data_IF_166358339573
#
_entry.id   IF_166358339573
#
_cell.length_a   1.000
_cell.length_b   1.000
_cell.length_c   1.000
_cell.angle_alpha   90.00
_cell.angle_beta   90.00
_cell.angle_gamma   90.00
#
_symmetry.space_group_name_H-M   'P 1'
#
loop_
_entity.id
_entity.type
_entity.pdbx_description
1 polymer ?
#
# COMPACT_ATOMS: atom_id res chain seq x y z
N UNK A 1 7.63 7.91 8.81
CA UNK A 1 7.78 8.76 7.76
C UNK A 1 8.24 7.59 7.26
N UNK A 2 9.09 6.62 6.61
CA UNK A 2 9.33 5.83 5.87
C UNK A 2 8.46 4.87 5.44
N UNK A 3 7.55 4.56 6.35
CA UNK A 3 6.76 3.31 5.72
C UNK A 3 5.91 3.79 5.58
N UNK A 4 4.81 5.48 5.25
CA UNK A 4 4.09 5.93 4.67
C UNK A 4 5.06 6.18 3.12
N UNK A 5 6.32 6.90 3.00
CA UNK A 5 6.71 7.04 1.95
C UNK A 5 6.82 5.35 0.65
N UNK A 6 6.99 4.20 1.62
CA UNK A 6 7.17 3.04 1.04
C UNK A 6 5.51 2.58 0.27
N UNK A 7 4.18 3.08 1.05
CA UNK A 7 3.14 3.04 0.78
C UNK A 7 2.79 3.88 -0.70
N UNK A 8 3.30 4.91 -0.77
CA UNK A 8 3.50 6.08 -1.75
C UNK A 8 3.68 5.50 -2.76
N UNK A 9 4.72 4.88 -2.92
CA UNK A 9 5.94 4.20 -3.74
C UNK A 9 5.44 3.22 -4.86
N UNK A 10 4.89 2.15 -3.56
CA UNK A 10 4.23 1.29 -4.30
C UNK A 10 3.30 1.43 -5.10
N UNK A 11 2.20 2.74 -4.56
CA UNK A 11 1.45 2.75 -5.49
C UNK A 11 1.62 3.60 -7.31
N UNK A 12 2.67 4.14 -6.72
CA UNK A 12 3.42 4.98 -8.00
C UNK A 12 3.52 3.89 -8.97
N UNK A 13 4.73 2.83 -8.35
CA UNK A 13 5.16 1.59 -9.25
C UNK A 13 3.59 1.20 -10.12
N UNK A 14 2.39 0.88 -9.24
CA UNK A 14 1.52 0.34 -9.70
C UNK A 14 0.42 1.04 -10.81
N UNK A 15 0.77 2.33 -9.92
CA UNK A 15 -0.17 2.83 -11.35
C UNK A 15 0.56 3.37 -12.81
N UNK A 16 2.23 2.91 -12.91
CA UNK A 16 2.64 3.48 -13.82
C UNK A 16 2.77 2.14 -14.44
N UNK A 17 2.19 1.34 -13.45
CA UNK A 17 2.37 -0.46 -14.56
C UNK A 17 3.70 -0.85 -15.18
N UNK A 18 4.57 -0.56 -14.39
CA UNK A 18 6.11 -1.26 -14.34
C UNK A 18 6.12 -2.52 -13.23
N UNK A 19 6.07 -3.50 -14.26
CA UNK A 19 6.14 -4.92 -13.46
C UNK A 19 7.46 -5.04 -13.01
N UNK A 20 8.39 -4.75 -14.07
CA UNK A 20 10.01 -4.75 -13.38
C UNK A 20 10.36 -4.41 -11.62
N UNK A 21 9.57 -3.41 -12.10
CA UNK A 21 10.20 -2.15 -10.91
C UNK A 21 9.28 -2.85 -9.33
N UNK A 22 7.95 -2.79 -9.95
CA UNK A 22 6.88 -4.01 -8.83
C UNK A 22 8.23 -5.34 -8.13
N UNK A 23 8.74 -6.22 -8.67
CA UNK A 23 9.52 -6.96 -8.24
C UNK A 23 11.42 -6.49 -7.50
N UNK A 24 11.52 -5.80 -7.86
CA UNK A 24 12.55 -5.15 -7.74
C UNK A 24 12.31 -4.30 -6.06
N UNK A 25 11.07 -3.60 -6.59
CA UNK A 25 10.32 -3.21 -5.35
C UNK A 25 9.75 -4.16 -4.00
N UNK A 26 9.42 -4.98 -4.61
CA UNK A 26 9.36 -6.45 -3.71
C UNK A 26 10.57 -7.02 -2.82
N UNK A 27 11.71 -7.35 -3.91
CA UNK A 27 12.84 -7.60 -3.24
C UNK A 27 13.57 -6.88 -2.21
N UNK A 28 13.67 -5.53 -2.46
CA UNK A 28 13.67 -4.53 -1.18
C UNK A 28 12.89 -4.43 -0.09
N UNK A 29 11.69 -4.38 -0.42
CA UNK A 29 10.74 -4.59 0.80
C UNK A 29 11.44 -5.81 1.75
N UNK A 30 11.12 -7.42 0.91
CA UNK A 30 11.64 -8.18 1.73
C UNK A 30 13.00 -8.37 2.71
N UNK A 31 13.97 -7.69 1.47
CA UNK A 31 15.34 -7.57 2.73
C UNK A 31 15.17 -6.53 3.79
N UNK A 32 14.53 -4.95 3.71
CA UNK A 32 14.33 -4.02 4.73
C UNK A 32 13.56 -5.16 6.02
N UNK A 33 12.44 -5.42 5.50
CA UNK A 33 11.70 -6.09 6.37
C UNK A 33 12.45 -7.58 7.62
N UNK A 34 13.25 -7.57 6.50
CA UNK A 34 14.16 -9.33 7.23
C UNK A 34 15.04 -8.66 8.20
N UNK A 35 15.63 -7.29 7.71
CA UNK A 35 16.90 -6.69 8.35
C UNK A 35 16.32 -6.13 9.34
N UNK A 36 14.96 -5.38 9.37
CA UNK A 36 14.56 -4.89 10.67
C UNK A 36 14.49 -5.31 11.67
N UNK A 37 13.11 -6.51 11.43
CA UNK A 37 13.26 -7.72 12.39
C UNK A 37 14.31 -8.52 13.11
N UNK A 38 15.30 -8.91 12.42
CA UNK A 38 16.60 -9.25 13.02
C UNK A 38 17.10 -8.52 13.91
N UNK A 39 17.45 -6.97 13.41
CA UNK A 39 18.06 -6.12 14.61
C UNK A 39 16.93 -5.46 15.41
N UNK A 40 15.70 -5.93 15.31
CA UNK A 40 14.70 -5.28 16.19
C UNK A 40 14.73 -6.53 17.07
N UNK A 41 15.01 -7.77 17.17
CA UNK A 41 14.76 -9.22 17.39
C UNK A 41 16.49 -9.06 18.70
N UNK A 42 17.59 -8.90 17.76
CA UNK A 42 18.74 -8.69 18.79
C UNK A 42 18.98 -7.61 19.50
N UNK A 43 18.37 -6.77 19.43
CA UNK A 43 18.03 -5.16 20.47
C UNK A 43 17.15 -5.38 21.66
N UNK A 44 16.41 -6.65 21.40
CA UNK A 44 15.49 -6.97 22.64
C UNK A 44 16.01 -7.34 24.30
N UNK A 45 16.09 -6.31 24.79
CA UNK A 45 16.57 -6.74 26.44
C UNK A 45 15.63 -7.45 27.07
N UNK A 46 15.75 -8.27 28.44
CA UNK A 46 15.11 -9.51 28.65
C UNK A 46 14.13 -8.99 29.38
N UNK A 47 14.20 -7.52 29.94
CA UNK A 47 12.99 -7.39 30.94
C UNK A 47 11.87 -6.41 30.15
N UNK A 48 11.55 -6.53 28.99
CA UNK A 48 10.52 -5.54 28.44
C UNK A 48 9.43 -7.16 27.23
N UNK A 49 10.33 -8.32 27.77
CA UNK A 49 9.75 -9.00 26.81
C UNK A 49 8.42 -9.48 26.36
N UNK A 50 7.51 -9.43 27.24
CA UNK A 50 6.24 -10.33 27.52
C UNK A 50 5.63 -9.05 25.93
N UNK A 51 4.87 -7.68 26.42
CA UNK A 51 4.17 -6.82 25.29
C UNK A 51 4.77 -6.71 24.37
N UNK A 52 5.73 -6.22 24.48
CA UNK A 52 7.05 -5.91 22.69
C UNK A 52 7.39 -6.86 22.13
N UNK A 53 7.59 -7.88 22.73
CA UNK A 53 7.50 -9.59 21.71
C UNK A 53 6.19 -9.81 21.11
N UNK A 54 5.31 -10.03 21.81
CA UNK A 54 3.86 -9.73 21.33
C UNK A 54 3.74 -8.73 20.17
N UNK A 55 3.89 -7.85 20.27
CA UNK A 55 3.76 -6.66 19.44
C UNK A 55 4.46 -6.74 18.36
N UNK A 56 5.56 -7.14 18.51
CA UNK A 56 6.88 -7.17 17.26
C UNK A 56 6.14 -8.74 16.81
N UNK A 57 5.78 -9.63 16.67
CA UNK A 57 5.30 -11.17 16.14
C UNK A 57 4.04 -10.55 15.49
N UNK A 58 3.23 -9.61 16.04
CA UNK A 58 2.15 -9.24 15.52
C UNK A 58 2.52 -8.16 14.30
N UNK A 59 3.40 -7.42 14.37
CA UNK A 59 3.81 -6.53 13.00
C UNK A 59 4.47 -7.43 12.14
N UNK A 60 5.55 -8.09 12.47
CA UNK A 60 6.02 -9.27 11.28
C UNK A 60 5.12 -10.16 11.03
N UNK A 61 4.15 -10.83 11.46
CA UNK A 61 2.57 -11.51 10.87
C UNK A 61 1.97 -10.42 9.65
N UNK A 62 1.53 -9.35 10.05
CA UNK A 62 1.26 -8.24 9.34
C UNK A 62 1.94 -7.91 8.34
N UNK A 63 3.38 -7.81 8.19
CA UNK A 63 4.25 -7.88 7.17
C UNK A 63 4.36 -9.06 6.27
N UNK A 64 4.59 -10.21 6.56
CA UNK A 64 4.41 -11.29 5.70
C UNK A 64 3.35 -11.35 5.41
N UNK A 65 2.08 -11.09 5.89
CA UNK A 65 0.75 -11.02 4.66
C UNK A 65 0.46 -9.91 3.82
N UNK A 66 1.44 -9.05 4.32
CA UNK A 66 1.40 -8.11 3.21
C UNK A 66 2.71 -8.53 1.84
N UNK A 67 3.17 -9.00 2.45
CA UNK A 67 4.61 -9.80 1.30
C UNK A 67 3.72 -10.49 0.67
N UNK A 68 3.06 -11.55 1.22
CA UNK A 68 2.66 -12.82 0.47
C UNK A 68 1.54 -12.17 -0.67
N UNK A 69 0.98 -10.99 -0.40
CA UNK A 69 -0.59 -10.31 -1.25
C UNK A 69 0.67 -10.02 -2.42
N UNK A 70 1.36 -8.86 -2.30
CA UNK A 70 2.15 -8.87 -3.15
C UNK A 70 2.90 -9.57 -4.00
N UNK A 71 3.54 -10.87 -3.39
CA UNK A 71 4.08 -11.96 -4.19
C UNK A 71 2.92 -12.42 -4.93
N UNK A 72 1.63 -12.54 -4.21
CA UNK A 72 0.05 -13.24 -5.18
C UNK A 72 0.17 -11.70 -6.42
N UNK A 73 0.17 -10.99 -6.53
CA UNK A 73 -0.02 -9.71 -7.33
C UNK A 73 0.52 -9.64 -8.27
N UNK A 74 2.16 -10.31 -8.08
CA UNK A 74 2.99 -10.25 -9.34
C UNK A 74 2.97 -10.99 -10.05
N UNK A 75 2.75 -12.81 -9.64
CA UNK A 75 1.99 -13.83 -10.21
C UNK A 75 1.06 -13.80 -11.15
N UNK A 76 -0.20 -12.50 -10.34
CA UNK A 76 -0.84 -12.71 -11.51
C UNK A 76 -1.10 -11.73 -12.77
N UNK A 77 0.07 -10.57 -12.69
CA UNK A 77 0.37 -9.58 -13.22
C UNK A 77 -0.50 -8.31 -12.81
N UNK A 78 0.14 -6.87 -13.39
CA UNK A 78 -0.83 -5.74 -12.92
C UNK A 78 -1.81 -5.61 -14.68
N UNK A 79 -3.03 -5.67 -13.78
CA UNK A 79 -4.25 -5.60 -14.47
C UNK A 79 -4.11 -4.30 -16.03
N UNK A 80 -4.94 -4.13 -16.67
CA UNK A 80 -4.53 -3.42 -17.58
C UNK A 80 -4.71 -1.48 -17.01
N UNK A 81 -4.42 -0.79 -17.87
CA UNK A 81 -4.28 0.71 -17.11
C UNK A 81 -5.96 0.88 -16.80
N UNK A 82 -6.88 1.22 -17.73
CA UNK A 82 -8.10 1.52 -17.55
C UNK A 82 -8.67 0.82 -16.45
N UNK A 83 -8.44 -0.70 -15.97
CA UNK A 83 -9.22 -1.34 -14.59
C UNK A 83 -8.38 -0.55 -13.78
N UNK A 84 -7.13 0.55 -13.62
CA UNK A 84 -6.33 0.43 -12.45
C UNK A 84 -6.95 1.64 -12.07
N UNK A 85 -7.53 2.83 -12.16
CA UNK A 85 -8.09 3.80 -11.62
C UNK A 85 -9.49 3.73 -10.97
N UNK A 86 -10.07 2.55 -11.87
CA UNK A 86 -11.48 2.02 -11.03
C UNK A 86 -11.41 2.25 -9.61
N UNK A 87 -12.66 2.99 -8.99
CA UNK A 87 -12.81 3.09 -7.19
C UNK A 87 -12.68 1.06 -7.08
N UNK A 88 -12.88 0.71 -6.35
CA UNK A 88 -13.04 -1.06 -5.64
C UNK A 88 -14.42 -0.61 -5.09
N UNK A 89 -14.53 0.11 -4.41
CA UNK A 89 -15.91 0.46 -3.36
C UNK A 89 -16.77 0.84 -4.50
N UNK A 90 -16.88 1.46 -5.50
CA UNK A 90 -17.84 1.84 -6.53
C UNK A 90 -17.40 0.37 -7.56
N UNK A 91 -17.49 -0.19 -7.40
CA UNK A 91 -17.60 -1.32 -8.84
C UNK A 91 -18.84 -1.87 -8.28
N UNK A 92 -19.85 -2.13 -7.42
CA UNK A 92 -20.92 -2.46 -7.32
C UNK A 92 -21.97 -1.52 -6.29
N UNK A 93 -23.43 -1.84 -6.09
CA UNK A 93 -23.91 -0.98 -5.09
C UNK A 93 -24.33 -2.05 -3.99
N UNK A 94 -23.32 -2.27 -3.31
CA UNK A 94 -23.87 -3.09 -2.04
C UNK A 94 -24.09 -2.10 -0.33
N UNK A 95 -24.73 -2.68 0.56
CA UNK A 95 -24.55 -1.98 1.85
C UNK A 95 -23.21 -1.91 2.40
N UNK A 96 -22.25 -3.17 2.56
CA UNK A 96 -21.29 -3.20 2.72
C UNK A 96 -19.89 -2.00 1.85
N UNK A 97 -20.29 -1.96 0.30
CA UNK A 97 -19.44 -0.85 -0.38
C UNK A 97 -19.89 0.53 0.08
N UNK A 98 -21.18 0.45 0.23
CA UNK A 98 -21.63 2.34 0.94
C UNK A 98 -20.65 2.90 2.06
N UNK A 99 -20.81 1.55 2.88
CA UNK A 99 -20.23 2.15 4.39
C UNK A 99 -18.86 2.04 4.27
N UNK A 100 -17.81 0.71 3.57
CA UNK A 100 -16.51 1.10 3.35
C UNK A 100 -16.39 2.45 2.68
N UNK A 101 -17.24 3.17 1.53
CA UNK A 101 -16.88 4.28 1.00
C UNK A 101 -17.08 5.56 2.08
N UNK A 102 -17.91 5.38 2.57
CA UNK A 102 -18.34 6.58 3.94
C UNK A 102 -17.33 6.58 4.62
N UNK A 103 -16.62 5.32 4.91
CA UNK A 103 -15.23 5.44 6.19
C UNK A 103 -13.57 5.53 5.54
N UNK A 104 -13.95 5.40 4.24
CA UNK A 104 -12.48 5.72 3.02
C UNK A 104 -12.59 7.25 3.40
N UNK A 105 -14.01 7.74 3.25
CA UNK A 105 -13.97 9.57 2.81
C UNK A 105 -13.62 10.17 4.13
N UNK A 106 -14.53 9.59 5.22
CA UNK A 106 -13.94 9.98 6.58
C UNK A 106 -12.41 10.09 7.36
N UNK A 107 -11.77 9.54 6.24
CA UNK A 107 -10.00 9.28 6.77
C UNK A 107 -9.97 10.66 6.01
N UNK A 108 -9.04 11.82 6.79
CA UNK A 108 -8.47 12.96 6.26
C UNK A 108 -7.61 12.86 5.45
N UNK A 109 -7.46 13.32 4.26
CA UNK A 109 -6.12 13.64 3.43
C UNK A 109 -5.73 12.22 2.59
N UNK A 110 -7.03 11.67 2.90
CA UNK A 110 -6.81 10.11 2.00
C UNK A 110 -7.00 9.66 0.53
N UNK A 111 -8.45 10.83 0.82
CA UNK A 111 -8.99 10.86 -1.01
C UNK A 111 -8.17 11.70 -1.68
N UNK A 112 -7.64 12.92 -0.87
CA UNK A 112 -7.14 13.97 -1.37
C UNK A 112 -5.75 13.62 -2.30
N UNK A 113 -5.14 12.74 -1.37
CA UNK A 113 -3.78 12.05 -1.80
C UNK A 113 -3.79 11.45 -2.99
N UNK A 114 -4.65 10.38 -3.31
CA UNK A 114 -5.57 9.34 -3.88
C UNK A 114 -5.01 10.46 -5.26
N UNK A 115 -6.52 11.35 -5.07
CA UNK A 115 -6.91 11.69 -6.34
C UNK A 115 -4.95 12.53 -7.02
N UNK A 116 -4.58 13.51 -6.20
CA UNK A 116 -3.33 13.69 -6.93
C UNK A 116 -2.42 12.65 -7.24
N UNK A 117 -2.21 11.74 -6.83
CA UNK A 117 -1.49 10.51 -7.16
C UNK A 117 -1.83 10.35 -8.40
N UNK A 118 -3.11 9.62 -8.32
CA UNK A 118 -3.79 9.64 -10.01
C UNK A 118 -3.60 10.14 -11.07
N UNK A 119 -3.73 11.29 -10.70
CA UNK A 119 -3.53 13.11 -11.87
C UNK A 119 -2.39 13.02 -11.56
N UNK A 120 -1.31 12.60 -11.31
CA UNK A 120 0.35 12.87 -11.53
C UNK A 120 1.09 11.80 -12.18
N UNK A 121 0.25 10.46 -12.09
CA UNK A 121 0.10 9.31 -13.04
C UNK A 121 -0.05 8.97 -14.36
N UNK A 122 -1.08 10.09 -14.56
CA UNK A 122 -1.95 9.72 -15.35
C UNK A 122 -2.05 10.56 -16.68
N UNK A 123 -1.85 10.41 -17.94
CA UNK A 123 -1.64 11.44 -19.02
C UNK A 123 -2.95 12.03 -19.23
N UNK A 124 -3.10 12.93 -19.18
CA UNK A 124 -4.56 13.79 -18.81
C UNK A 124 -4.38 15.31 -19.37
N UNK A 125 -5.58 15.91 -20.05
CA UNK A 125 -5.26 17.07 -20.13
C UNK A 125 -6.03 18.21 -18.93
N UNK A 126 -6.41 17.46 -18.27
CA UNK A 126 -6.71 18.68 -17.14
C UNK A 126 -6.14 18.96 -16.20
N UNK A 127 -6.49 20.07 -15.56
CA UNK A 127 -5.86 20.60 -14.24
C UNK A 127 -5.91 19.71 -13.49
N UNK A 128 -5.24 19.97 -12.33
CA UNK A 128 -5.54 19.80 -10.75
C UNK A 128 -7.04 19.95 -10.32
N UNK A 129 -7.01 20.76 -10.24
CA UNK A 129 -8.32 21.27 -9.57
C UNK A 129 -9.41 20.96 -10.72
N UNK A 130 -9.48 20.85 -11.65
CA UNK A 130 -10.80 20.25 -12.37
C UNK A 130 -10.46 19.12 -12.56
N UNK A 131 -9.50 18.07 -12.01
CA UNK A 131 -9.49 16.59 -11.54
C UNK A 131 -10.44 16.36 -10.44
N UNK A 132 -9.84 17.12 -9.19
CA UNK A 132 -10.07 17.18 -7.92
C UNK A 132 -11.48 17.32 -7.59
N UNK A 133 -12.56 18.26 -9.03
CA UNK A 133 -14.12 18.72 -8.97
C UNK A 133 -14.82 17.72 -9.13
#
# INVERSE_FOLDING_TARGET
MIIFFLMIVDRVIYLCSFVTGKVIFYLFNLILSTYAVTEYAWNMDGSQQNAAGFALRAIYLTKAVSLALQAMQIRHGIPNKSTLYRQFLTSEVSRVNYLGYRLYRALPFLYELRCVLDWSCTTTSLTMYDWLK
#
